data_IF_937653513056
#
_entry.id   IF_937653513056
#
_cell.length_a   1.000
_cell.length_b   1.000
_cell.length_c   1.000
_cell.angle_alpha   90.00
_cell.angle_beta   90.00
_cell.angle_gamma   90.00
#
_symmetry.space_group_name_H-M   'P 1'
#
loop_
_entity.id
_entity.type
_entity.pdbx_description
1 polymer ?
#
# COMPACT_ATOMS: atom_id res chain seq x y z
N UNK A 1 -6.08 26.28 6.70
CA UNK A 1 -4.54 26.27 6.90
C UNK A 1 -4.34 24.92 7.68
N UNK A 2 -4.96 24.87 8.98
CA UNK A 2 -4.26 23.56 9.70
C UNK A 2 -4.66 22.08 8.93
N UNK A 3 -5.72 22.31 8.82
CA UNK A 3 -6.03 21.04 7.76
C UNK A 3 -5.39 20.70 6.68
N UNK A 4 -4.92 21.25 5.73
CA UNK A 4 -3.90 20.69 4.98
C UNK A 4 -2.85 20.76 5.50
N UNK A 5 -2.00 21.38 6.63
CA UNK A 5 -0.90 21.02 7.09
C UNK A 5 -0.74 19.30 7.30
N UNK A 6 -1.73 19.34 8.08
CA UNK A 6 -2.28 17.59 8.56
C UNK A 6 -2.32 16.44 7.86
N UNK A 7 -3.13 16.89 6.41
CA UNK A 7 -2.94 15.98 5.63
C UNK A 7 -1.50 16.02 4.63
N UNK A 8 -0.89 16.83 4.51
CA UNK A 8 0.53 16.68 4.41
C UNK A 8 1.54 15.74 5.01
N UNK A 9 1.73 16.06 5.92
CA UNK A 9 2.34 14.82 7.66
C UNK A 9 1.55 13.60 7.59
N UNK A 10 0.39 13.53 7.33
CA UNK A 10 -0.06 12.11 6.81
C UNK A 10 0.22 11.80 5.41
N UNK A 11 0.66 12.37 4.24
CA UNK A 11 0.91 11.75 3.35
C UNK A 11 2.36 11.50 3.21
N UNK A 12 3.40 12.10 4.06
CA UNK A 12 4.75 11.88 4.28
C UNK A 12 4.47 10.66 5.00
N UNK A 13 3.84 10.50 5.89
CA UNK A 13 3.74 9.10 7.50
C UNK A 13 3.55 7.97 5.87
N UNK A 14 2.35 8.07 5.35
CA UNK A 14 2.36 7.10 4.23
C UNK A 14 3.07 6.70 3.48
N UNK A 15 3.85 7.73 2.86
CA UNK A 15 5.37 7.66 2.00
C UNK A 15 6.27 6.94 2.57
N UNK A 16 6.51 7.49 3.82
CA UNK A 16 7.30 6.60 4.89
C UNK A 16 7.05 5.26 4.80
N UNK A 17 5.92 4.74 5.60
CA UNK A 17 5.07 3.56 5.65
C UNK A 17 5.52 2.87 4.78
N UNK A 18 5.04 3.11 2.69
CA UNK A 18 5.32 2.19 1.94
C UNK A 18 6.88 1.32 1.73
N UNK A 19 7.56 2.57 2.26
CA UNK A 19 9.11 1.79 2.15
C UNK A 19 8.98 0.94 3.45
N UNK A 20 8.78 1.01 4.53
CA UNK A 20 9.20 0.32 4.96
C UNK A 20 8.42 -1.07 5.80
N UNK A 21 7.16 -1.19 5.50
CA UNK A 21 6.49 -2.31 5.37
C UNK A 21 6.37 -2.85 3.69
N UNK A 22 7.13 -2.37 2.58
CA UNK A 22 7.58 -2.94 1.58
C UNK A 22 8.79 -4.09 1.97
N UNK A 23 9.66 -3.16 2.54
CA UNK A 23 11.33 -3.79 3.25
C UNK A 23 10.48 -4.96 4.02
N UNK A 24 9.88 -4.91 4.82
CA UNK A 24 9.37 -5.93 6.13
C UNK A 24 8.68 -7.00 5.42
N UNK A 25 7.82 -6.84 4.60
CA UNK A 25 7.50 -7.98 3.53
C UNK A 25 8.85 -8.57 2.48
N UNK A 26 9.23 -8.05 2.42
CA UNK A 26 9.94 -8.47 1.37
C UNK A 26 10.92 -9.06 2.24
N UNK A 27 12.03 -8.47 3.47
CA UNK A 27 12.48 -9.43 4.10
C UNK A 27 12.10 -10.90 4.50
N UNK A 28 10.50 -10.59 5.36
CA UNK A 28 9.65 -11.75 5.98
C UNK A 28 9.11 -12.81 4.60
N UNK A 29 9.21 -12.55 3.80
CA UNK A 29 8.88 -13.58 2.95
C UNK A 29 10.44 -13.95 2.05
N UNK A 30 10.89 -13.43 1.62
CA UNK A 30 12.32 -14.47 1.48
C UNK A 30 12.78 -15.39 2.44
N UNK A 31 12.55 -14.77 3.77
CA UNK A 31 13.82 -15.53 4.70
C UNK A 31 12.22 -16.34 5.10
N UNK A 32 10.84 -16.46 5.14
CA UNK A 32 10.07 -17.34 5.55
C UNK A 32 9.42 -18.44 4.76
N UNK A 33 9.02 -17.72 3.39
CA UNK A 33 7.94 -18.16 2.79
C UNK A 33 9.14 -19.04 1.30
N UNK A 34 10.40 -18.83 1.50
CA UNK A 34 11.26 -19.59 0.26
C UNK A 34 11.74 -20.91 0.75
N UNK A 35 12.17 -20.83 1.92
CA UNK A 35 12.26 -22.14 2.81
C UNK A 35 11.53 -23.42 2.75
N UNK A 36 9.54 -22.75 2.82
CA UNK A 36 8.83 -23.57 3.27
C UNK A 36 8.15 -23.90 1.61
N UNK A 37 8.53 -24.12 0.54
CA UNK A 37 8.42 -24.97 0.00
C UNK A 37 7.05 -24.23 -1.83
N UNK A 38 7.05 -23.10 -1.17
CA UNK A 38 5.96 -21.93 -1.98
C UNK A 38 7.21 -21.65 -3.31
N UNK A 39 7.33 -22.39 -4.49
CA UNK A 39 8.14 -21.79 -5.44
C UNK A 39 6.94 -20.69 -6.39
N UNK A 40 5.96 -20.31 -5.77
CA UNK A 40 4.67 -20.08 -7.06
C UNK A 40 5.06 -18.37 -7.09
N UNK A 41 5.64 -18.00 -8.24
CA UNK A 41 6.04 -16.73 -8.80
C UNK A 41 6.80 -15.32 -7.59
N UNK A 42 7.71 -14.96 -7.65
CA UNK A 42 8.39 -13.93 -6.74
C UNK A 42 7.45 -12.60 -7.18
N UNK A 43 6.12 -12.79 -7.19
CA UNK A 43 4.91 -11.20 -7.14
C UNK A 43 5.29 -9.78 -6.13
N UNK A 44 5.79 -10.87 -5.21
CA UNK A 44 6.45 -9.70 -3.83
C UNK A 44 7.65 -8.75 -4.37
N UNK A 45 8.26 -9.13 -4.76
CA UNK A 45 9.04 -8.32 -5.12
C UNK A 45 8.78 -7.15 -6.13
N UNK A 46 7.88 -7.20 -7.37
CA UNK A 46 7.38 -6.73 -7.94
C UNK A 46 6.02 -5.98 -7.81
N UNK A 47 5.74 -6.08 -6.70
CA UNK A 47 4.58 -5.55 -6.04
C UNK A 47 5.36 -4.58 -5.10
N UNK A 48 6.02 -4.87 -4.17
CA UNK A 48 7.04 -4.06 -3.04
C UNK A 48 7.42 -2.87 -4.12
N UNK A 49 8.44 -2.94 -5.21
CA UNK A 49 9.03 -2.09 -6.12
C UNK A 49 8.01 -1.21 -6.74
N UNK A 50 6.22 -1.55 -6.97
CA UNK A 50 5.59 -0.81 -7.52
C UNK A 50 5.35 -0.17 -6.74
N UNK A 51 4.99 -0.36 -5.31
CA UNK A 51 4.72 0.53 -4.00
C UNK A 51 5.77 1.24 -3.55
N UNK A 52 7.00 0.80 -3.94
CA UNK A 52 7.89 2.41 -3.51
C UNK A 52 7.97 3.11 -4.68
N UNK A 53 7.55 2.78 -5.84
CA UNK A 53 7.81 3.89 -6.96
C UNK A 53 6.19 4.36 -6.53
N UNK A 54 5.29 3.93 -6.54
CA UNK A 54 3.82 4.64 -5.86
C UNK A 54 4.33 5.89 -4.56
N UNK A 55 4.98 5.00 -3.85
CA UNK A 55 4.93 5.98 -2.39
C UNK A 55 6.09 7.15 -2.85
N UNK A 56 6.78 7.34 -4.05
CA UNK A 56 7.61 8.38 -4.65
C UNK A 56 6.89 9.34 -5.13
N UNK A 57 6.16 8.92 -5.81
CA UNK A 57 4.69 9.68 -6.76
C UNK A 57 4.12 10.28 -5.75
N UNK A 58 3.46 9.61 -4.53
CA UNK A 58 2.75 10.36 -3.55
C UNK A 58 3.65 11.61 -2.88
N UNK A 59 4.53 11.32 -2.73
CA UNK A 59 5.73 11.75 -1.79
C UNK A 59 5.72 13.25 -2.35
N UNK A 60 6.08 13.36 -4.03
CA UNK A 60 6.37 14.55 -4.72
C UNK A 60 5.02 15.00 -4.87
N UNK A 61 3.95 14.39 -5.18
CA UNK A 61 2.42 14.84 -5.29
C UNK A 61 2.33 15.89 -4.29
N UNK A 62 2.71 15.50 -3.40
CA UNK A 62 2.39 16.48 -1.94
C UNK A 62 3.02 17.36 -1.59
N UNK A 63 4.47 17.41 -1.86
CA UNK A 63 5.69 18.48 -2.25
C UNK A 63 4.61 19.70 -3.30
N UNK A 64 4.97 19.27 -4.41
CA UNK A 64 4.17 19.89 -5.56
C UNK A 64 3.35 20.66 -5.35
N UNK A 65 1.87 19.89 -4.95
CA UNK A 65 0.78 19.91 -4.59
C UNK A 65 -0.42 19.35 -5.67
N UNK A 66 0.47 18.44 -7.07
CA UNK A 66 -0.10 18.36 -7.93
C UNK A 66 -0.82 16.58 -7.33
N UNK A 67 -2.04 16.77 -7.19
CA UNK A 67 -2.71 15.68 -6.65
C UNK A 67 -3.08 14.77 -7.98
N UNK A 68 -2.40 15.20 -9.36
CA UNK A 68 -2.47 13.96 -10.25
C UNK A 68 -1.76 12.96 -9.94
N UNK A 69 -0.47 13.16 -9.03
CA UNK A 69 0.73 12.32 -9.03
C UNK A 69 -0.04 11.42 -7.94
N UNK A 70 -1.58 11.21 -7.19
CA UNK A 70 -1.74 10.13 -5.91
C UNK A 70 -2.44 9.12 -7.36
N UNK A 71 -2.60 9.30 -8.49
CA UNK A 71 -3.01 7.82 -8.92
C UNK A 71 -2.29 6.95 -9.53
N UNK A 72 -0.93 7.00 -9.53
CA UNK A 72 -0.06 5.91 -9.56
C UNK A 72 0.12 5.23 -8.22
N UNK A 73 0.33 5.70 -7.34
CA UNK A 73 0.34 5.10 -5.87
C UNK A 73 -1.62 4.55 -5.04
N UNK A 74 -2.54 4.92 -6.05
CA UNK A 74 -3.83 4.34 -5.57
C UNK A 74 -3.72 3.27 -6.34
N UNK A 75 -3.37 3.14 -7.62
CA UNK A 75 -3.24 2.02 -8.15
C UNK A 75 -2.28 0.71 -7.97
N UNK A 76 -1.21 1.41 -6.93
CA UNK A 76 -0.05 0.84 -6.39
C UNK A 76 -0.90 -0.01 -5.51
N UNK A 77 -1.28 0.62 -4.56
CA UNK A 77 -2.55 0.25 -3.39
C UNK A 77 -3.38 -0.99 -3.61
N UNK A 78 -4.03 -0.73 -4.99
CA UNK A 78 -5.14 -1.36 -4.96
C UNK A 78 -4.96 -2.47 -5.25
N UNK A 79 -3.02 -2.34 -6.16
CA UNK A 79 -2.92 -4.13 -6.36
C UNK A 79 -2.11 -4.63 -5.46
N UNK A 80 -1.44 -3.88 -4.22
CA UNK A 80 -0.93 -4.29 -3.17
C UNK A 80 -2.08 -5.17 -2.57
N UNK A 81 -2.86 -4.36 -2.33
CA UNK A 81 -4.24 -5.16 -1.04
C UNK A 81 -4.55 -6.10 -1.66
N UNK A 82 -5.10 -6.52 -2.79
CA UNK A 82 -5.06 -7.56 -3.75
C UNK A 82 -4.26 -8.60 -3.63
N UNK A 83 -3.34 -8.49 -3.18
CA UNK A 83 -1.52 -9.54 -3.47
C UNK A 83 -1.96 -10.35 -2.46
N UNK A 84 -1.86 -9.15 -0.99
CA UNK A 84 -2.36 -9.51 0.25
C UNK A 84 -3.15 -10.57 0.67
N UNK A 85 -4.46 -9.96 -0.11
CA UNK A 85 -5.77 -11.13 0.52
C UNK A 85 -5.47 -12.60 -0.41
N UNK A 86 -5.27 -12.23 -1.45
CA UNK A 86 -4.91 -13.42 -2.42
C UNK A 86 -3.91 -14.29 -1.67
N UNK A 87 -2.86 -13.97 -1.40
CA UNK A 87 -1.96 -14.74 -0.62
C UNK A 87 -2.15 -14.99 0.47
N UNK A 88 -2.89 -14.02 1.43
CA UNK A 88 -3.14 -14.60 2.69
C UNK A 88 -4.41 -16.03 2.61
N UNK A 89 -5.16 -15.76 1.50
CA UNK A 89 -6.09 -17.07 0.97
C UNK A 89 -5.24 -18.56 0.84
N UNK A 90 -4.42 -17.85 0.07
CA UNK A 90 -3.50 -19.25 -0.50
C UNK A 90 -2.91 -19.79 0.40
N UNK A 91 -2.14 -18.94 1.76
CA UNK A 91 -1.64 -19.70 2.67
C UNK A 91 -2.37 -20.11 4.00
N UNK A 92 -3.58 -19.98 3.94
CA UNK A 92 -4.84 -20.59 4.42
C UNK A 92 -4.87 -21.75 3.86
N UNK A 93 -5.29 -22.08 2.61
CA UNK A 93 -5.29 -23.34 1.98
C UNK A 93 -4.24 -24.40 1.99
N UNK A 94 -2.96 -23.93 2.05
CA UNK A 94 -2.06 -24.51 1.53
C UNK A 94 -1.04 -24.61 2.55
N UNK A 95 -0.59 -24.28 4.12
CA UNK A 95 -0.13 -23.99 5.31
C UNK A 95 -0.52 -24.88 6.27
N UNK A 96 -0.43 -25.98 6.38
CA UNK A 96 -0.95 -26.72 7.85
C UNK A 96 -0.24 -26.19 9.36
N UNK A 97 -0.80 -25.62 10.46
CA UNK A 97 -0.19 -25.23 11.69
C UNK A 97 0.63 -23.75 11.62
N UNK A 98 0.96 -23.00 10.89
CA UNK A 98 2.04 -22.22 10.91
C UNK A 98 1.43 -20.56 10.52
N UNK A 99 -0.46 -21.04 10.09
CA UNK A 99 -1.07 -20.16 9.50
C UNK A 99 -1.45 -18.65 10.53
N UNK A 100 -1.55 -19.51 11.60
CA UNK A 100 -2.09 -18.67 12.79
C UNK A 100 -1.62 -17.11 13.20
N UNK A 101 -0.03 -16.79 12.73
CA UNK A 101 0.13 -15.59 12.66
C UNK A 101 0.63 -14.88 11.18
N UNK A 102 0.86 -15.45 9.98
CA UNK A 102 0.90 -14.87 9.32
C UNK A 102 -0.88 -14.45 8.43
N UNK A 103 -1.00 -15.15 8.31
CA UNK A 103 -2.81 -15.11 7.79
C UNK A 103 -3.24 -13.68 8.66
N UNK A 104 -3.58 -13.23 9.43
CA UNK A 104 -4.14 -12.39 10.48
C UNK A 104 -3.29 -11.13 10.02
N UNK A 105 -1.81 -11.20 9.95
CA UNK A 105 -0.91 -10.44 9.96
C UNK A 105 -0.78 -9.80 8.62
N UNK A 106 -1.22 -10.44 7.31
CA UNK A 106 -1.53 -9.78 6.34
C UNK A 106 -2.69 -9.15 6.10
N UNK A 107 -3.62 -9.64 6.63
CA UNK A 107 -5.37 -8.96 7.03
C UNK A 107 -5.24 -7.84 7.45
N UNK A 108 -4.44 -8.06 8.51
CA UNK A 108 -4.08 -6.46 9.38
C UNK A 108 -3.79 -5.32 8.23
N UNK A 109 -2.51 -6.10 7.75
CA UNK A 109 -1.72 -4.70 6.76
C UNK A 109 -2.72 -4.49 5.40
N UNK A 110 -3.61 -5.57 5.11
CA UNK A 110 -4.47 -5.04 4.35
C UNK A 110 -5.88 -3.88 4.79
N UNK A 111 -6.10 -3.97 5.96
CA UNK A 111 -7.33 -3.38 6.68
C UNK A 111 -6.28 -1.65 6.76
N UNK A 112 -5.63 -2.00 7.40
CA UNK A 112 -4.41 -0.52 7.38
C UNK A 112 -4.60 -0.19 5.84
N UNK A 113 -4.23 -0.48 5.14
CA UNK A 113 -3.73 0.37 3.34
C UNK A 113 -4.98 0.64 2.89
N UNK A 114 -6.16 0.11 2.72
CA UNK A 114 -7.27 0.19 2.84
C UNK A 114 -8.02 1.71 3.44
N UNK A 115 -7.40 2.00 4.45
CA UNK A 115 -7.44 3.12 5.20
C UNK A 115 -7.15 4.24 4.42
N UNK A 116 -5.64 4.35 4.34
CA UNK A 116 -4.78 4.69 3.84
C UNK A 116 -5.35 5.04 2.21
N UNK A 117 -5.75 3.98 1.62
CA UNK A 117 -6.60 4.20 0.50
C UNK A 117 -7.58 4.87 -0.20
N UNK A 118 -8.10 4.58 1.20
CA UNK A 118 -9.63 5.39 1.52
C UNK A 118 -9.27 7.36 1.56
N UNK A 119 -8.26 7.41 2.39
CA UNK A 119 -8.00 8.90 2.90
C UNK A 119 -7.61 9.82 1.42
N UNK A 120 -6.73 9.42 0.78
CA UNK A 120 -5.74 9.64 -0.21
C UNK A 120 -6.87 9.74 -1.87
N UNK A 121 -7.74 8.76 -1.83
CA UNK A 121 -8.82 8.71 -2.35
C UNK A 121 -9.87 10.14 -2.34
N UNK A 122 -10.46 9.86 -0.99
CA UNK A 122 -11.26 11.60 -0.64
C UNK A 122 -10.35 12.41 -0.78
N UNK A 123 -9.28 12.83 -0.65
CA UNK A 123 -8.48 13.75 -0.71
C UNK A 123 -8.29 14.13 -2.53
N UNK A 124 -8.29 13.26 -3.32
CA UNK A 124 -8.36 13.45 -4.80
C UNK A 124 -9.84 14.09 -5.10
N UNK A 125 -10.41 13.43 -5.31
CA UNK A 125 -12.05 13.86 -5.30
C UNK A 125 -12.69 14.71 -4.78
N UNK A 126 -12.26 15.84 -3.38
CA UNK A 126 -12.16 16.87 -3.00
C UNK A 126 -11.78 17.78 -4.11
N UNK A 127 -10.36 17.81 -4.27
CA UNK A 127 -9.60 18.62 -5.03
C UNK A 127 -10.10 19.21 -6.28
N UNK A 128 -10.82 17.70 -7.01
CA UNK A 128 -11.73 17.87 -8.23
C UNK A 128 -13.03 18.23 -8.20
N UNK A 129 -13.75 18.28 -7.35
CA UNK A 129 -14.89 18.77 -6.92
C UNK A 129 -14.70 20.27 -6.85
N UNK A 130 -14.00 21.17 -6.05
CA UNK A 130 -13.41 22.76 -5.86
C UNK A 130 -13.34 23.02 -7.01
N UNK A 131 -12.33 22.15 -7.99
CA UNK A 131 -12.20 22.58 -9.10
C UNK A 131 -13.14 23.04 -10.28
N UNK A 132 -14.07 21.99 -10.11
CA UNK A 132 -15.68 22.12 -10.75
C UNK A 132 -16.88 23.15 -10.15
N UNK A 133 -16.53 23.64 -9.24
CA UNK A 133 -17.28 25.03 -8.48
C UNK A 133 -16.34 26.41 -8.64
N UNK A 134 -15.33 26.44 -9.45
CA UNK A 134 -14.75 27.84 -9.58
C UNK A 134 -15.36 28.08 -11.49
N UNK A 135 -15.67 27.57 -11.92
CA UNK A 135 -16.03 27.62 -13.29
C UNK A 135 -17.48 27.57 -13.39
#
# INVERSE_FOLDING_TARGET
>A
MFRSLSANHVRMVIAGSTAIVSLLITGFTTTWVEINKCWGLNVWMNVCLLQIVGGIFLFVGSLKSNHWLFLPWLLAACIFIYTLVYKSILYFYNLDGMMLLVVPLFQSIAGFWSYFMYDVFQDFLQMHTSVQMEY
#
